data_IF_134219368047
#
_entry.id   IF_134219368047
#
_cell.length_a   1.000
_cell.length_b   1.000
_cell.length_c   1.000
_cell.angle_alpha   90.00
_cell.angle_beta   90.00
_cell.angle_gamma   90.00
#
_symmetry.space_group_name_H-M   'P 1'
#
loop_
_entity.id
_entity.type
_entity.pdbx_description
1 polymer ?
#
# COMPACT_ATOMS: atom_id res chain seq x y z
N UNK A 1 -4.43 20.26 21.86
CA UNK A 1 -4.06 18.28 21.94
C UNK A 1 -3.90 17.71 20.60
N UNK A 2 -3.13 17.94 19.53
CA UNK A 2 -3.88 17.22 18.24
C UNK A 2 -3.41 16.12 18.28
N UNK A 3 -4.57 15.03 18.25
CA UNK A 3 -4.14 13.44 17.87
C UNK A 3 -3.77 13.64 16.32
N UNK A 4 -2.28 13.55 16.36
CA UNK A 4 -1.74 12.91 15.23
C UNK A 4 -2.26 11.43 15.10
N UNK A 5 -2.98 11.44 14.73
CA UNK A 5 -3.43 9.97 13.58
C UNK A 5 -2.54 9.61 12.78
N UNK A 6 -1.00 9.78 12.85
CA UNK A 6 0.23 9.10 12.27
C UNK A 6 -0.34 7.22 12.16
N UNK A 7 -0.56 6.81 10.88
CA UNK A 7 -0.59 5.62 10.77
C UNK A 7 1.49 5.21 10.77
N UNK A 8 1.16 5.01 12.30
CA UNK A 8 2.98 4.57 12.56
C UNK A 8 2.87 3.18 12.29
N UNK A 9 2.75 2.80 11.23
CA UNK A 9 2.84 1.67 10.83
C UNK A 9 4.35 1.02 11.03
N UNK A 10 5.34 0.98 12.02
CA UNK A 10 6.51 0.50 12.21
C UNK A 10 6.94 0.07 10.96
N UNK A 11 8.44 -0.22 10.69
CA UNK A 11 8.92 -0.70 9.48
C UNK A 11 8.96 -1.97 8.99
N UNK A 12 8.36 -2.65 10.12
CA UNK A 12 7.81 -4.36 9.92
C UNK A 12 6.35 -4.53 9.50
N UNK A 13 6.00 -3.80 9.81
CA UNK A 13 4.53 -3.80 9.49
C UNK A 13 3.92 -3.99 8.02
N UNK A 14 4.77 -3.31 7.01
CA UNK A 14 4.13 -2.74 5.86
C UNK A 14 4.62 -4.00 4.63
N UNK A 15 6.09 -4.66 5.52
CA UNK A 15 5.99 -6.24 4.96
C UNK A 15 5.49 -7.39 5.05
N UNK A 16 4.39 -7.61 5.53
CA UNK A 16 3.60 -8.44 5.85
C UNK A 16 1.80 -8.15 5.83
N UNK A 17 1.66 -7.90 4.53
CA UNK A 17 0.49 -7.95 4.41
C UNK A 17 -0.15 -6.97 3.17
N UNK A 18 -1.68 -6.65 3.08
CA UNK A 18 -2.47 -5.58 2.38
C UNK A 18 -1.60 -4.54 2.08
N UNK A 19 -1.03 -3.83 2.60
CA UNK A 19 -0.22 -2.31 2.97
C UNK A 19 0.24 -2.26 1.31
N UNK A 20 1.27 -3.32 1.04
CA UNK A 20 2.05 -2.93 0.14
C UNK A 20 1.20 -3.77 -1.63
N UNK A 21 0.02 -4.12 -1.21
CA UNK A 21 -0.39 -4.06 -2.72
C UNK A 21 -1.50 -2.91 -2.57
N UNK A 22 -1.91 -2.43 -1.71
CA UNK A 22 -2.98 -1.47 -1.54
C UNK A 22 -2.14 0.08 -1.81
N UNK A 23 -0.89 0.34 -0.87
CA UNK A 23 -1.09 1.31 -0.88
C UNK A 23 -0.34 2.19 -2.50
N UNK A 24 0.26 1.54 -3.38
CA UNK A 24 0.67 2.01 -4.74
C UNK A 24 -0.67 2.08 -5.40
N UNK A 25 -1.71 1.96 -5.08
CA UNK A 25 -2.77 1.46 -5.92
C UNK A 25 -4.07 3.17 -5.11
N UNK A 26 -3.58 3.13 -3.79
CA UNK A 26 -4.37 4.81 -3.25
C UNK A 26 -3.24 5.67 -3.61
N UNK A 27 -2.20 5.82 -3.36
CA UNK A 27 -1.12 7.17 -3.31
C UNK A 27 -0.28 7.04 -4.51
N UNK A 28 -0.06 6.30 -5.54
CA UNK A 28 0.79 5.81 -6.44
C UNK A 28 2.24 5.55 -6.14
N UNK A 29 2.54 4.88 -7.07
CA UNK A 29 3.67 3.65 -6.92
C UNK A 29 5.47 4.66 -6.05
N UNK A 30 5.30 5.55 -6.92
CA UNK A 30 6.22 6.57 -6.05
C UNK A 30 6.51 6.91 -5.06
N UNK A 31 5.11 7.73 -4.60
CA UNK A 31 4.83 8.18 -3.01
C UNK A 31 4.45 6.85 -2.47
N UNK A 32 4.17 5.73 -2.69
CA UNK A 32 4.06 4.64 -1.71
C UNK A 32 5.61 3.92 -1.42
N UNK A 33 6.13 3.60 -2.35
CA UNK A 33 7.82 3.53 -2.51
C UNK A 33 8.19 4.64 -1.25
N UNK A 34 8.25 5.56 -1.55
CA UNK A 34 8.68 6.96 -0.15
C UNK A 34 8.25 6.62 1.25
N UNK A 35 7.00 6.42 1.48
CA UNK A 35 6.38 6.15 2.41
C UNK A 35 6.87 4.45 3.21
N UNK A 36 6.88 3.61 2.75
CA UNK A 36 6.99 2.33 2.93
C UNK A 36 8.83 2.46 3.04
N UNK A 37 9.86 3.25 2.04
CA UNK A 37 11.54 3.05 2.68
C UNK A 37 11.74 4.43 3.56
N UNK A 38 10.68 5.22 3.74
CA UNK A 38 11.36 6.09 4.96
C UNK A 38 10.73 5.62 6.03
N UNK A 39 9.46 5.06 5.91
CA UNK A 39 8.43 4.89 7.65
C UNK A 39 8.53 6.62 7.81
N UNK A 40 7.80 7.74 7.28
CA UNK A 40 7.60 8.99 7.29
C UNK A 40 6.34 8.69 7.83
N UNK A 41 6.00 9.64 8.62
CA UNK A 41 3.85 9.33 8.88
C UNK A 41 3.42 10.14 8.24
N UNK A 42 2.10 10.27 7.57
CA UNK A 42 1.27 11.11 6.84
C UNK A 42 0.78 11.31 7.58
N UNK A 43 0.19 13.06 7.25
CA UNK A 43 -0.42 13.82 8.55
C UNK A 43 -1.83 13.65 7.82
N UNK A 44 -2.84 14.00 8.49
CA UNK A 44 -4.17 13.94 7.95
C UNK A 44 -4.74 14.79 7.08
N UNK A 45 -3.91 16.28 6.26
CA UNK A 45 -4.35 17.14 5.24
C UNK A 45 -3.86 16.45 4.32
N UNK A 46 -2.57 16.28 4.40
CA UNK A 46 -2.23 15.21 3.14
C UNK A 46 -2.63 13.75 2.89
N UNK A 47 -3.14 13.13 3.89
CA UNK A 47 -3.60 11.88 3.69
C UNK A 47 -5.02 12.01 2.68
N UNK A 48 -6.23 12.76 3.15
CA UNK A 48 -7.00 13.49 2.39
C UNK A 48 -6.24 13.63 1.04
N UNK A 49 -5.68 14.41 0.74
CA UNK A 49 -5.21 14.69 -0.47
C UNK A 49 -4.37 13.47 -1.46
N UNK A 50 -4.04 12.86 -1.06
CA UNK A 50 -3.20 11.61 -1.42
C UNK A 50 -4.27 10.74 -1.46
N UNK A 51 -5.56 10.71 -1.14
CA UNK A 51 -6.49 9.57 -1.08
C UNK A 51 -6.48 8.39 -0.29
N UNK A 52 -5.65 8.55 0.99
CA UNK A 52 -5.25 7.45 2.03
C UNK A 52 -6.86 7.45 3.05
N UNK A 53 -7.43 8.20 3.27
CA UNK A 53 -8.81 8.78 4.03
C UNK A 53 -9.81 9.70 3.02
N UNK A 54 -10.95 8.81 3.24
CA UNK A 54 -12.38 9.78 2.59
C UNK A 54 -12.77 10.72 3.69
N UNK A 55 -12.35 10.72 4.65
CA UNK A 55 -12.71 12.58 5.48
C UNK A 55 -11.96 12.29 6.87
N UNK A 56 -12.03 13.76 7.12
CA UNK A 56 -11.07 14.43 8.33
C UNK A 56 -12.61 14.82 9.28
N UNK A 57 -12.68 14.02 10.71
CA UNK A 57 -13.19 14.62 11.87
C UNK A 57 -12.75 15.22 12.67
N UNK A 58 -13.34 15.86 13.75
CA UNK A 58 -13.07 15.71 14.97
C UNK A 58 -13.15 14.64 15.76
N UNK A 59 -12.42 14.64 16.82
CA UNK A 59 -12.67 12.90 17.92
C UNK A 59 -14.14 12.86 18.13
N UNK A 60 -14.64 13.91 18.55
CA UNK A 60 -15.64 13.94 19.19
C UNK A 60 -16.93 13.25 17.92
N UNK A 61 -16.45 14.16 16.33
CA UNK A 61 -17.50 13.35 15.48
C UNK A 61 -16.87 12.12 14.23
N UNK A 62 -15.66 11.55 14.63
CA UNK A 62 -15.36 10.47 14.24
C UNK A 62 -16.24 9.40 14.53
N UNK A 63 -17.05 8.83 15.44
CA UNK A 63 -17.90 7.78 14.86
C UNK A 63 -19.44 8.09 14.32
N UNK A 64 -19.88 9.51 14.35
CA UNK A 64 -21.05 9.70 13.43
C UNK A 64 -20.71 9.88 12.27
N UNK A 65 -19.72 10.15 12.02
CA UNK A 65 -18.81 10.17 10.50
C UNK A 65 -18.63 8.67 9.69
N UNK A 66 -18.18 8.27 10.48
CA UNK A 66 -17.84 6.51 10.08
C UNK A 66 -19.36 6.17 10.09
N UNK A 67 -20.25 6.02 11.07
CA UNK A 67 -21.57 5.66 10.89
C UNK A 67 -22.28 5.74 9.63
N UNK A 68 -22.23 7.14 9.32
CA UNK A 68 -22.76 8.09 8.18
C UNK A 68 -22.56 7.74 6.71
N UNK A 69 -20.90 7.64 6.33
CA UNK A 69 -20.17 6.88 5.63
C UNK A 69 -20.57 5.21 5.06
N UNK A 70 -20.76 4.51 6.53
CA UNK A 70 -21.37 3.16 6.24
C UNK A 70 -22.44 3.41 5.51
N UNK A 71 -23.42 4.11 6.38
CA UNK A 71 -24.74 3.76 5.73
C UNK A 71 -25.17 4.51 4.10
N UNK A 72 -24.27 5.69 4.01
CA UNK A 72 -23.99 5.67 2.84
C UNK A 72 -23.97 5.17 1.40
N UNK A 73 -22.55 4.26 2.08
CA UNK A 73 -22.42 2.58 0.76
C UNK A 73 -23.31 1.98 0.86
N UNK A 74 -23.87 1.71 2.15
CA UNK A 74 -25.28 0.66 2.05
C UNK A 74 -26.76 1.26 1.28
N UNK A 75 -26.85 2.65 1.05
CA UNK A 75 -27.42 3.25 0.73
C UNK A 75 -27.06 3.39 -0.91
N UNK A 76 -25.85 2.70 -1.66
CA UNK A 76 -25.49 2.99 -2.29
C UNK A 76 -25.68 4.57 -2.92
N UNK A 77 -25.19 5.74 -1.71
CA UNK A 77 -24.38 6.68 -2.29
C UNK A 77 -23.80 7.37 -2.68
N UNK A 78 -22.62 6.17 -2.10
CA UNK A 78 -21.50 5.96 -2.29
C UNK A 78 -20.50 4.68 -2.94
N UNK A 79 -19.81 4.36 -3.66
CA UNK A 79 -19.07 3.11 -4.30
C UNK A 79 -18.52 2.71 -3.12
N UNK A 80 -19.27 0.78 -3.12
CA UNK A 80 -18.00 0.47 -2.40
C UNK A 80 -16.80 -0.09 -3.13
N UNK A 81 -15.27 0.49 -2.65
CA UNK A 81 -14.84 0.15 -3.31
C UNK A 81 -13.69 -0.83 -2.68
N UNK A 82 -13.03 -1.56 -3.71
CA UNK A 82 -11.80 -2.15 -2.99
C UNK A 82 -10.74 -1.69 -3.55
N UNK A 83 -10.01 -1.56 -2.78
CA UNK A 83 -8.50 -0.72 -2.83
C UNK A 83 -7.32 -1.93 -3.09
N UNK A 84 -7.50 -3.02 -3.76
CA UNK A 84 -6.43 -3.76 -4.24
C UNK A 84 -6.58 -3.42 -5.31
N UNK A 85 -7.57 -3.40 -5.95
CA UNK A 85 -8.18 -3.24 -7.35
C UNK A 85 -7.91 -2.41 -8.04
N UNK A 86 -7.87 -1.10 -7.41
CA UNK A 86 -7.63 0.11 -7.61
C UNK A 86 -6.46 -0.07 -9.44
N UNK A 87 -6.86 0.89 -10.29
CA UNK A 87 -5.55 1.19 -10.83
C UNK A 87 -5.52 2.61 -11.49
N UNK A 88 -6.34 3.27 -10.56
CA UNK A 88 -6.38 4.81 -11.22
C UNK A 88 -4.90 5.90 -11.12
N UNK A 89 -4.46 5.35 -10.13
CA UNK A 89 -3.12 5.90 -9.49
C UNK A 89 -1.89 5.23 -9.76
N UNK A 90 -2.22 3.75 -10.55
CA UNK A 90 -0.80 3.17 -11.01
C UNK A 90 -0.34 3.58 -12.29
N UNK A 91 0.75 3.77 -12.47
CA UNK A 91 1.85 4.03 -13.37
C UNK A 91 1.51 3.14 -14.17
N UNK A 92 1.76 3.63 -15.85
CA UNK A 92 2.05 2.32 -16.87
C UNK A 92 3.07 1.53 -16.62
N UNK A 93 2.75 0.07 -16.53
CA UNK A 93 4.05 -0.65 -16.67
C UNK A 93 5.44 -0.56 -17.11
N UNK A 94 5.76 0.31 -18.32
CA UNK A 94 6.74 0.60 -18.51
C UNK A 94 7.63 1.53 -17.65
N UNK A 95 6.96 2.85 -17.02
CA UNK A 95 7.06 3.49 -15.96
C UNK A 95 6.91 3.36 -14.46
N UNK A 96 6.74 2.62 -14.23
CA UNK A 96 6.37 1.66 -13.16
C UNK A 96 8.14 0.78 -12.66
N UNK A 97 8.10 0.15 -14.03
CA UNK A 97 9.44 -0.59 -13.40
C UNK A 97 10.31 0.40 -13.63
N UNK A 98 10.74 1.25 -14.20
CA UNK A 98 11.80 1.95 -14.45
C UNK A 98 11.77 2.76 -12.83
N UNK A 99 10.64 3.30 -11.83
CA UNK A 99 10.66 3.83 -10.21
C UNK A 99 11.07 2.74 -9.89
N UNK A 100 10.72 1.13 -10.23
CA UNK A 100 11.26 -0.05 -9.03
C UNK A 100 12.49 0.13 -8.65
N UNK A 101 13.02 -0.32 -10.30
CA UNK A 101 14.43 0.05 -10.34
C UNK A 101 15.20 0.94 -9.91
N UNK A 102 14.83 1.96 -10.07
CA UNK A 102 15.68 3.36 -9.19
C UNK A 102 15.21 3.32 -7.62
N UNK A 103 14.37 2.49 -7.10
CA UNK A 103 14.24 2.66 -5.93
C UNK A 103 14.98 1.35 -5.27
N UNK A 104 15.07 0.39 -6.26
CA UNK A 104 16.32 -1.08 -5.37
C UNK A 104 17.13 -0.31 -5.80
N UNK A 105 18.42 0.27 -6.66
CA UNK A 105 19.09 0.93 -6.86
C UNK A 105 19.92 2.01 -5.83
N UNK A 106 18.60 3.36 -5.26
CA UNK A 106 19.00 3.52 -4.08
C UNK A 106 18.73 2.75 -2.61
N UNK A 107 18.06 1.76 -2.58
CA UNK A 107 17.75 0.72 -1.17
C UNK A 107 18.96 0.45 -1.28
N UNK A 108 19.67 -0.33 -1.82
CA UNK A 108 21.06 -1.13 -2.21
C UNK A 108 22.50 -0.27 -1.45
N UNK A 109 22.10 1.28 -2.03
CA UNK A 109 23.18 1.94 -1.45
C UNK A 109 23.12 2.46 0.11
N UNK A 110 21.08 2.47 1.04
CA UNK A 110 21.17 3.10 1.75
C UNK A 110 20.97 1.87 2.73
N UNK A 111 21.00 0.83 2.58
CA UNK A 111 21.15 -0.06 3.56
C UNK A 111 21.66 -1.71 2.80
N UNK A 112 22.80 -1.89 2.68
CA UNK A 112 23.37 -3.16 1.66
C UNK A 112 22.84 -4.35 2.43
N UNK A 113 22.77 -4.52 3.98
CA UNK A 113 22.99 -5.65 4.57
C UNK A 113 21.06 -5.92 4.95
N UNK A 114 20.10 -4.88 5.06
CA UNK A 114 18.73 -5.12 5.47
C UNK A 114 18.42 -6.06 4.05
N UNK A 115 17.64 -7.29 3.75
CA UNK A 115 17.11 -7.55 2.85
C UNK A 115 15.34 -7.31 3.05
N UNK A 116 14.74 -6.89 3.61
CA UNK A 116 13.05 -6.69 3.89
C UNK A 116 13.02 -5.85 2.93
N UNK A 117 13.79 -4.31 2.89
CA UNK A 117 13.53 -3.09 2.20
C UNK A 117 13.42 -3.77 0.42
N UNK A 118 14.37 -4.74 0.18
CA UNK A 118 14.57 -4.99 -1.32
C UNK A 118 13.14 -6.10 -1.49
N UNK A 119 12.91 -7.03 -0.34
CA UNK A 119 11.83 -8.08 -0.72
C UNK A 119 10.83 -7.08 -1.23
N UNK A 120 10.29 -6.04 -0.25
CA UNK A 120 9.20 -4.82 -0.48
C UNK A 120 8.85 -4.62 -1.71
N UNK A 121 9.82 -4.08 -2.10
CA UNK A 121 9.69 -4.25 -3.90
C UNK A 121 9.45 -5.15 -4.76
N UNK A 122 10.28 -6.45 -4.31
CA UNK A 122 9.74 -7.30 -5.51
C UNK A 122 8.52 -8.09 -5.61
N UNK A 123 7.78 -7.19 -4.36
CA UNK A 123 6.67 -7.69 -3.20
C UNK A 123 5.45 -7.08 -4.47
N UNK A 124 6.25 -5.63 -4.21
CA UNK A 124 5.44 -4.23 -5.21
C UNK A 124 5.45 -4.96 -6.79
N UNK A 125 6.54 -5.14 -7.31
CA UNK A 125 6.63 -5.72 -8.25
C UNK A 125 5.61 -6.71 -9.24
N UNK A 126 5.72 -7.75 -8.20
CA UNK A 126 4.61 -8.88 -8.19
C UNK A 126 3.40 -8.50 -8.73
N UNK A 127 3.14 -7.99 -7.56
CA UNK A 127 1.69 -7.41 -7.41
C UNK A 127 1.05 -6.58 -8.58
N UNK A 128 2.23 -5.63 -9.27
CA UNK A 128 1.97 -5.12 -10.50
C UNK A 128 1.74 -5.89 -11.92
N UNK A 129 2.42 -6.86 -11.53
CA UNK A 129 2.86 -7.27 -13.04
C UNK A 129 1.41 -8.24 -13.15
N UNK A 130 1.04 -9.26 -11.91
CA UNK A 130 0.72 -10.52 -11.90
C UNK A 130 -0.29 -10.42 -11.19
N UNK A 131 -0.84 -9.07 -10.93
CA UNK A 131 -1.72 -8.95 -10.36
C UNK A 131 -1.83 -8.76 -8.70
N UNK A 132 -2.89 -8.01 -7.47
CA UNK A 132 -2.69 -7.68 -6.38
C UNK A 132 -2.31 -9.31 -5.04
N UNK A 133 -3.53 -10.17 -5.88
CA UNK A 133 -3.03 -11.50 -5.42
C UNK A 133 -2.00 -12.16 -5.73
N UNK A 134 -1.51 -12.37 -6.41
CA UNK A 134 -0.31 -12.74 -6.72
C UNK A 134 1.11 -11.87 -5.87
N UNK A 135 0.81 -10.61 -5.31
CA UNK A 135 1.86 -10.21 -4.64
C UNK A 135 1.52 -10.74 -3.38
N UNK A 136 0.54 -10.48 -2.88
CA UNK A 136 0.41 -11.40 -1.62
C UNK A 136 0.43 -12.59 -1.32
N UNK A 137 -0.07 -13.29 -2.25
CA UNK A 137 0.64 -14.17 -2.43
C UNK A 137 2.22 -14.93 -2.13
N UNK A 138 3.38 -13.68 -2.83
CA UNK A 138 4.56 -13.65 -2.83
C UNK A 138 5.13 -13.12 -1.58
N UNK A 139 4.56 -12.30 -0.64
CA UNK A 139 4.93 -12.45 0.45
C UNK A 139 4.69 -13.55 1.61
N UNK A 140 3.84 -14.85 1.42
CA UNK A 140 3.62 -16.06 2.02
C UNK A 140 4.92 -17.09 1.73
N UNK A 141 5.00 -17.14 0.49
CA UNK A 141 6.10 -18.30 0.07
C UNK A 141 7.12 -17.37 -0.36
N UNK A 142 7.91 -16.55 -0.43
CA UNK A 142 9.60 -16.20 -0.36
C UNK A 142 10.37 -16.82 0.84
N UNK A 143 9.80 -17.50 1.97
CA UNK A 143 10.90 -18.20 2.68
C UNK A 143 11.02 -19.47 1.85
N UNK A 144 12.23 -19.25 0.97
CA UNK A 144 12.99 -20.17 0.47
C UNK A 144 12.80 -21.63 0.16
N UNK A 145 11.72 -22.04 0.01
CA UNK A 145 11.37 -23.09 -0.69
C UNK A 145 10.78 -23.60 -1.82
N UNK A 146 11.24 -24.18 -2.75
CA UNK A 146 10.27 -24.90 -4.17
C UNK A 146 8.88 -25.07 -4.09
N UNK A 147 8.23 -23.92 -4.51
CA UNK A 147 6.82 -25.25 -4.06
C UNK A 147 6.07 -24.43 -5.74
N UNK A 148 6.08 -25.63 -6.28
CA UNK A 148 5.17 -25.78 -7.50
C UNK A 148 4.11 -25.05 -7.43
N UNK A 149 3.84 -24.17 -8.78
CA UNK A 149 2.57 -23.82 -8.72
C UNK A 149 1.30 -24.71 -9.09
N UNK A 150 0.29 -25.00 -8.28
CA UNK A 150 -0.90 -26.14 -8.48
C UNK A 150 -1.36 -24.86 -9.15
N UNK A 151 -1.84 -25.04 -10.63
CA UNK A 151 -3.02 -24.51 -11.43
C UNK A 151 -3.97 -25.28 -10.94
N UNK A 152 -5.07 -24.74 -10.08
CA UNK A 152 -6.30 -25.15 -9.69
C UNK A 152 -7.09 -25.02 -11.25
N UNK A 153 -6.94 -26.24 -11.94
CA UNK A 153 -8.63 -26.11 -12.72
C UNK A 153 -9.52 -26.27 -12.26
#
# INVERSE_FOLDING_TARGET
MALQTGVATSKVLILVGAGTQALPRLVGLAKALEMMLTSKPVRGQEAISLGLVDAIASSNELFNTARRSALDILERKRPWINSFYKTDKLEPLGEAREILKFARAQTRKRAPILMHPLVCIDVIEEGIISGPRAGLWKILYDDGDDVEVLRLD
#
